data_IF_059381440204
#
_entry.id   IF_059381440204
#
_cell.length_a   1.000
_cell.length_b   1.000
_cell.length_c   1.000
_cell.angle_alpha   90.00
_cell.angle_beta   90.00
_cell.angle_gamma   90.00
#
_symmetry.space_group_name_H-M   'P 1'
#
loop_
_entity.id
_entity.type
_entity.pdbx_description
1 polymer ?
#
# COMPACT_ATOMS: atom_id res chain seq x y z
N UNK A 1 31.11 -6.46 5.32
CA UNK A 1 30.34 -5.95 5.61
C UNK A 1 28.88 -5.19 5.32
N UNK A 2 28.08 -5.58 6.00
CA UNK A 2 26.82 -5.74 5.64
C UNK A 2 26.54 -4.57 4.66
N UNK A 3 25.78 -4.23 3.54
CA UNK A 3 25.70 -3.28 3.15
C UNK A 3 23.95 -3.15 3.39
N UNK A 4 23.51 -2.05 3.16
CA UNK A 4 22.57 -1.97 3.06
C UNK A 4 21.77 -2.24 1.56
N UNK A 5 20.94 -3.44 0.97
CA UNK A 5 20.46 -3.87 0.03
C UNK A 5 18.97 -2.95 -0.38
N UNK A 6 18.31 -2.04 0.33
CA UNK A 6 17.20 -1.47 -0.06
C UNK A 6 17.31 0.18 -0.02
N UNK A 7 16.65 1.15 0.08
CA UNK A 7 16.32 2.16 0.77
C UNK A 7 15.23 2.13 1.48
N UNK A 8 15.57 2.86 2.32
CA UNK A 8 14.74 3.34 3.31
C UNK A 8 14.11 4.51 3.39
N UNK A 9 12.57 4.76 2.83
CA UNK A 9 12.02 5.97 2.49
C UNK A 9 10.85 6.55 3.45
N UNK A 10 11.25 7.87 3.95
CA UNK A 10 10.06 8.29 4.98
C UNK A 10 8.94 9.11 4.33
N UNK A 11 7.99 8.73 4.87
CA UNK A 11 7.05 9.79 4.03
C UNK A 11 5.88 9.78 5.11
N UNK A 12 5.38 11.31 4.95
CA UNK A 12 4.47 12.10 5.91
C UNK A 12 3.00 11.37 5.32
N UNK A 13 2.24 11.15 6.75
CA UNK A 13 0.90 10.88 6.45
C UNK A 13 0.22 11.79 6.20
N UNK A 14 -1.35 12.46 5.53
CA UNK A 14 -1.79 13.30 6.08
C UNK A 14 -2.28 13.65 7.28
N UNK A 15 -2.17 13.14 8.65
CA UNK A 15 -2.20 13.07 10.16
C UNK A 15 -1.12 13.73 10.31
N UNK A 16 0.16 13.83 9.72
CA UNK A 16 1.33 14.83 9.90
C UNK A 16 2.28 13.38 10.87
N UNK A 17 2.26 12.22 10.72
CA UNK A 17 2.86 11.20 11.04
C UNK A 17 3.66 10.63 10.47
N UNK A 18 4.55 10.27 10.24
CA UNK A 18 5.71 9.84 9.44
C UNK A 18 5.87 8.45 8.98
N UNK A 19 6.20 7.47 8.65
CA UNK A 19 6.25 6.75 8.41
C UNK A 19 7.94 5.70 7.91
N UNK A 20 8.27 4.97 7.96
CA UNK A 20 9.25 4.41 6.90
C UNK A 20 9.26 3.47 6.51
N UNK A 21 9.16 3.44 5.00
CA UNK A 21 8.81 2.61 4.37
C UNK A 21 10.43 1.69 3.86
N UNK A 22 9.68 0.49 3.82
CA UNK A 22 10.93 -0.32 2.80
C UNK A 22 10.88 -1.85 2.89
N UNK A 23 11.47 -2.61 1.91
CA UNK A 23 10.62 -3.95 1.55
C UNK A 23 10.11 -4.95 2.26
N UNK A 24 8.49 -5.37 2.03
CA UNK A 24 8.13 -6.61 2.98
C UNK A 24 9.41 -7.19 3.45
N UNK A 25 8.83 -8.23 4.35
CA UNK A 25 9.99 -9.33 4.77
C UNK A 25 8.87 -10.60 3.75
N UNK A 26 9.32 -11.70 3.68
CA UNK A 26 9.00 -12.92 2.64
C UNK A 26 7.46 -12.86 3.55
N UNK A 27 7.23 -12.84 4.87
CA UNK A 27 6.25 -13.36 5.17
C UNK A 27 5.10 -12.63 5.15
N UNK A 28 5.24 -11.04 5.08
CA UNK A 28 4.59 -10.68 4.98
C UNK A 28 4.17 -9.62 3.62
N UNK A 29 5.31 -10.05 2.96
CA UNK A 29 4.88 -9.88 1.13
C UNK A 29 3.83 -10.77 0.99
N UNK A 30 4.02 -12.22 1.26
CA UNK A 30 2.96 -12.93 0.88
C UNK A 30 1.73 -12.49 1.29
N UNK A 31 1.45 -11.96 2.57
CA UNK A 31 -0.05 -11.52 3.17
C UNK A 31 -0.52 -10.35 2.04
N UNK A 32 0.93 -9.64 1.72
CA UNK A 32 0.38 -8.23 1.10
C UNK A 32 0.10 -8.69 -0.53
N UNK A 33 0.88 -9.67 -1.42
CA UNK A 33 0.51 -10.40 -2.60
C UNK A 33 -0.88 -11.23 -2.61
N UNK A 34 -1.70 -11.65 -1.56
CA UNK A 34 -2.39 -12.30 -1.35
C UNK A 34 -4.14 -10.79 -1.44
N UNK A 35 -3.31 -10.50 -1.14
CA UNK A 35 -4.35 -8.96 -0.65
C UNK A 35 -4.48 -8.37 -2.43
N UNK A 36 -3.14 -7.94 -3.14
CA UNK A 36 -3.32 -7.55 -3.80
C UNK A 36 -3.94 -8.45 -5.10
N UNK A 37 -3.49 -9.35 -5.54
CA UNK A 37 -4.40 -10.35 -6.00
C UNK A 37 -5.71 -10.07 -6.17
N UNK A 38 -6.31 -9.61 -5.33
CA UNK A 38 -8.14 -9.31 -5.44
C UNK A 38 -8.24 -8.25 -6.29
N UNK A 39 -7.43 -7.71 -6.19
CA UNK A 39 -7.93 -6.09 -7.26
C UNK A 39 -9.00 -6.79 -8.94
N UNK A 40 -7.93 -7.92 -9.18
CA UNK A 40 -8.04 -8.73 -9.96
C UNK A 40 -9.78 -9.05 -10.16
N UNK A 41 -10.53 -8.82 -9.12
CA UNK A 41 -11.82 -9.72 -8.72
C UNK A 41 -13.06 -8.06 -8.33
N UNK A 42 -11.75 -7.17 -8.53
CA UNK A 42 -12.71 -6.10 -7.45
C UNK A 42 -13.92 -5.45 -9.13
N UNK A 43 -14.79 -4.90 -8.86
CA UNK A 43 -15.86 -4.64 -9.66
C UNK A 43 -16.28 -2.89 -9.83
N UNK A 44 -15.59 -2.48 -8.73
CA UNK A 44 -15.90 -1.03 -8.47
C UNK A 44 -14.41 -0.40 -7.94
N UNK A 45 -14.40 0.86 -7.99
CA UNK A 45 -13.31 1.78 -7.83
C UNK A 45 -13.45 1.39 -6.16
N UNK A 46 -14.18 1.68 -5.20
CA UNK A 46 -14.39 1.62 -3.94
C UNK A 46 -14.30 0.21 -3.33
N UNK A 47 -14.16 -1.19 -4.06
CA UNK A 47 -13.64 -2.30 -4.03
C UNK A 47 -12.32 -2.33 -4.58
N UNK A 48 -11.86 -1.72 -4.90
CA UNK A 48 -10.48 -1.15 -6.01
C UNK A 48 -9.69 -0.71 -4.56
N UNK A 49 -10.15 0.49 -4.24
CA UNK A 49 -9.70 1.11 -3.21
C UNK A 49 -9.16 0.37 -1.85
N UNK A 50 -10.27 -0.40 -1.29
CA UNK A 50 -10.33 -1.20 -0.05
C UNK A 50 -9.16 -2.14 -0.20
N UNK A 51 -9.21 -2.67 -1.29
CA UNK A 51 -8.16 -3.63 -1.19
C UNK A 51 -7.19 -3.37 -1.35
N UNK A 52 -6.73 -2.18 -1.96
CA UNK A 52 -4.83 -1.40 -1.86
C UNK A 52 -5.09 -0.86 -0.64
N UNK A 53 -6.05 0.09 0.16
CA UNK A 53 -5.97 0.30 1.77
C UNK A 53 -5.69 -0.54 2.19
N UNK A 54 -6.15 -2.22 2.15
CA UNK A 54 -6.10 -3.32 3.11
C UNK A 54 -4.48 -3.42 2.93
N UNK A 55 -4.09 -3.65 1.98
CA UNK A 55 -2.38 -4.48 1.38
C UNK A 55 -1.56 -3.42 2.04
N UNK A 56 -1.82 -1.72 2.11
CA UNK A 56 -1.15 -0.89 2.98
C UNK A 56 -1.14 -0.68 4.80
N UNK A 57 -2.07 -1.51 4.81
CA UNK A 57 -2.51 -1.63 6.09
C UNK A 57 -1.22 -3.01 6.46
N UNK A 58 -1.22 -3.97 6.06
CA UNK A 58 -0.22 -5.29 5.86
C UNK A 58 0.93 -4.39 5.90
N UNK A 59 1.32 -3.31 5.55
CA UNK A 59 2.98 -2.62 4.90
C UNK A 59 2.98 -1.99 6.16
N UNK A 60 1.88 -1.72 6.88
CA UNK A 60 2.45 -0.68 7.84
C UNK A 60 2.14 -0.86 9.37
N UNK A 61 1.41 -1.93 9.63
CA UNK A 61 0.75 -2.90 10.65
C UNK A 61 2.00 -2.66 11.89
N UNK A 62 3.39 -3.12 11.41
CA UNK A 62 3.96 -2.65 12.37
C UNK A 62 4.93 -1.75 13.19
N UNK A 63 4.30 -0.73 12.48
CA UNK A 63 4.88 0.39 12.36
C UNK A 63 3.73 1.27 13.33
N UNK A 64 2.66 1.36 12.42
CA UNK A 64 1.77 1.95 13.30
C UNK A 64 0.34 0.85 13.40
N UNK A 65 0.73 0.03 14.24
CA UNK A 65 -0.73 -0.78 14.56
C UNK A 65 -1.99 -0.15 15.11
N UNK A 66 -1.51 0.75 15.66
CA UNK A 66 -3.11 1.91 16.33
C UNK A 66 -3.73 2.35 15.21
N UNK A 67 -3.11 2.99 14.39
CA UNK A 67 -3.98 3.54 13.25
C UNK A 67 -4.17 2.96 12.04
N UNK A 68 -3.48 1.45 11.97
CA UNK A 68 -3.93 0.14 10.94
C UNK A 68 -5.13 -0.05 11.49
N UNK A 69 -5.30 -0.27 13.61
CA UNK A 69 -6.54 -1.21 13.79
C UNK A 69 -7.47 -0.18 13.44
N UNK A 70 -7.78 1.50 13.56
CA UNK A 70 -8.86 2.11 13.34
C UNK A 70 -8.87 2.45 12.30
N UNK A 71 -9.73 1.63 10.90
CA UNK A 71 -10.03 1.72 9.64
C UNK A 71 -10.56 2.84 9.36
N UNK A 72 -10.90 3.90 9.50
CA UNK A 72 -11.74 5.16 9.66
C UNK A 72 -10.33 6.21 9.52
N UNK A 73 -9.84 6.05 10.68
CA UNK A 73 -8.94 6.83 11.04
C UNK A 73 -7.81 6.73 10.13
N UNK A 74 -7.38 5.44 9.61
CA UNK A 74 -6.55 4.78 8.35
C UNK A 74 -6.37 5.30 7.19
N UNK A 75 -7.60 5.60 6.42
CA UNK A 75 -8.13 5.79 5.60
C UNK A 75 -8.38 7.55 5.70
N UNK A 76 -8.65 8.45 6.53
CA UNK A 76 -8.35 9.47 6.45
C UNK A 76 -6.39 10.21 6.50
N UNK A 77 -5.77 9.32 6.94
CA UNK A 77 -4.35 9.23 7.09
C UNK A 77 -3.84 8.75 5.87
N UNK A 78 -4.33 8.32 4.79
CA UNK A 78 -3.89 8.15 3.42
C UNK A 78 -4.09 9.15 2.18
N UNK A 79 -3.39 9.19 1.02
CA UNK A 79 -4.03 9.39 -0.06
C UNK A 79 -3.51 8.80 -1.19
N UNK A 80 -3.98 8.84 -2.53
CA UNK A 80 -3.35 8.25 -3.36
C UNK A 80 -1.99 8.27 -3.58
N UNK A 81 -1.67 9.47 -3.72
CA UNK A 81 0.40 8.97 -4.22
C UNK A 81 1.00 8.30 -3.07
N UNK A 82 0.32 8.60 -1.53
CA UNK A 82 1.36 8.16 -0.70
C UNK A 82 0.89 6.29 -0.47
N UNK A 83 -0.12 5.72 -1.06
CA UNK A 83 -0.66 4.54 -1.07
C UNK A 83 0.26 4.29 -1.90
N UNK A 84 0.55 4.84 -3.22
CA UNK A 84 1.01 4.53 -4.20
C UNK A 84 2.66 4.07 -3.86
N UNK A 85 2.99 5.40 -2.87
CA UNK A 85 4.16 5.13 -2.78
C UNK A 85 4.48 3.58 -1.93
N UNK A 86 3.74 3.27 -0.94
CA UNK A 86 3.59 2.09 0.20
C UNK A 86 4.21 0.98 -1.03
N UNK A 87 2.77 0.74 -1.85
CA UNK A 87 2.90 -0.64 -2.73
C UNK A 87 3.92 -0.23 -3.80
N UNK A 88 4.77 0.52 -4.07
CA UNK A 88 6.07 0.62 -4.72
C UNK A 88 6.69 0.36 -3.93
N UNK A 89 7.41 0.83 -2.87
CA UNK A 89 8.19 0.61 -1.98
C UNK A 89 8.54 -0.61 -0.80
N UNK A 90 7.52 -0.76 -0.36
CA UNK A 90 7.07 -2.00 0.56
C UNK A 90 6.62 -2.99 -0.44
N UNK A 91 6.01 -3.28 -1.44
CA UNK A 91 5.62 -4.61 -1.88
C UNK A 91 6.08 -4.40 -3.07
N UNK A 92 7.41 -3.44 -3.83
CA UNK A 92 8.02 -4.07 -4.78
C UNK A 92 6.53 -3.84 -6.30
N UNK A 93 6.14 -2.96 -6.09
CA UNK A 93 4.88 -3.22 -7.64
C UNK A 93 5.40 -2.39 -8.07
N UNK A 94 5.85 -2.07 -9.70
CA UNK A 94 6.24 -0.88 -10.21
C UNK A 94 4.95 0.24 -10.47
N UNK A 95 4.44 1.20 -10.35
CA UNK A 95 3.33 1.82 -10.58
C UNK A 95 3.51 2.14 -11.59
N UNK A 96 4.22 2.82 -12.56
CA UNK A 96 5.05 2.90 -13.77
C UNK A 96 4.72 1.83 -15.07
N UNK A 97 3.92 0.92 -14.37
CA UNK A 97 3.12 -0.44 -15.16
C UNK A 97 1.85 0.10 -15.57
N UNK A 98 1.67 0.38 -16.78
CA UNK A 98 0.60 1.02 -17.11
C UNK A 98 -0.93 -0.05 -17.13
N UNK A 99 -0.13 -1.25 -17.12
CA UNK A 99 -1.32 -2.11 -16.84
C UNK A 99 -2.08 -1.97 -15.15
N UNK A 100 -1.41 -2.10 -14.49
CA UNK A 100 -1.70 -2.04 -13.11
C UNK A 100 -2.09 -1.27 -12.55
N UNK A 101 -1.63 0.30 -12.74
CA UNK A 101 -1.87 1.69 -12.76
C UNK A 101 -3.35 1.70 -13.75
N UNK A 102 -3.71 1.21 -14.67
CA UNK A 102 -4.93 1.28 -15.56
C UNK A 102 -5.96 0.46 -14.88
N UNK A 103 -5.64 -0.76 -14.74
CA UNK A 103 -6.48 -1.72 -13.59
C UNK A 103 -7.31 -1.37 -12.81
N UNK A 104 -6.34 -0.31 -11.75
CA UNK A 104 -6.98 0.35 -10.73
C UNK A 104 -7.84 1.52 -10.66
N UNK A 105 -7.71 2.24 -11.77
CA UNK A 105 -8.34 3.77 -12.58
C UNK A 105 -9.16 3.07 -13.05
N UNK A 106 -9.54 2.13 -14.18
CA UNK A 106 -10.21 1.91 -14.74
C UNK A 106 -11.24 1.52 -14.36
N UNK A 107 -11.03 0.53 -13.10
CA UNK A 107 -11.95 -0.32 -12.23
C UNK A 107 -12.86 0.79 -11.78
N UNK A 108 -12.60 2.06 -11.49
CA UNK A 108 -13.66 3.46 -11.26
C UNK A 108 -14.32 3.83 -12.12
N UNK A 109 -14.01 3.95 -13.55
CA UNK A 109 -14.27 4.26 -14.48
C UNK A 109 -16.05 4.09 -15.41
N UNK A 110 -16.00 2.39 -14.70
CA UNK A 110 -16.53 2.11 -15.75
C UNK A 110 -17.59 1.17 -14.11
#
# INVERSE_FOLDING_TARGET
LATTVYDVEEVQLQNGQTVKLKPLSIKELRKFMIAIKKTGESQTEDETLNILIDACAIALEKQLPELVADRETFEDALDVPTMNRILEVCGGIKLDDPNLLAAAVLAGQN
#
